data_IF_301261828720
#
_entry.id   IF_301261828720
#
_cell.length_a   1.000
_cell.length_b   1.000
_cell.length_c   1.000
_cell.angle_alpha   90.00
_cell.angle_beta   90.00
_cell.angle_gamma   90.00
#
_symmetry.space_group_name_H-M   'P 1'
#
loop_
_entity.id
_entity.type
_entity.pdbx_description
1 polymer ?
#
# COMPACT_ATOMS: atom_id res chain seq x y z
N UNK A 1 14.80 0.03 -24.63
CA UNK A 1 13.81 -0.69 -24.13
C UNK A 1 12.55 -0.48 -24.94
N UNK A 2 11.31 -1.18 -25.18
CA UNK A 2 10.01 -0.78 -26.01
C UNK A 2 9.77 0.43 -25.41
N UNK A 3 9.25 1.35 -26.35
CA UNK A 3 8.50 2.74 -25.41
C UNK A 3 7.60 2.62 -24.87
N UNK A 4 6.58 1.36 -25.54
CA UNK A 4 5.03 0.69 -25.25
C UNK A 4 5.70 0.20 -23.46
N UNK A 5 6.86 -0.23 -23.29
CA UNK A 5 7.22 -1.40 -22.05
C UNK A 5 7.28 0.11 -20.72
N UNK A 6 8.20 1.46 -21.20
CA UNK A 6 7.82 2.39 -20.41
C UNK A 6 6.50 3.29 -20.06
N UNK A 7 5.99 3.32 -20.90
CA UNK A 7 4.74 3.90 -20.90
C UNK A 7 4.22 2.66 -19.86
N UNK A 8 3.76 1.93 -19.72
CA UNK A 8 3.33 0.26 -19.05
C UNK A 8 3.80 0.87 -17.99
N UNK A 9 4.96 0.63 -17.51
CA UNK A 9 5.77 0.40 -16.34
C UNK A 9 5.25 2.27 -15.85
N UNK A 10 4.72 2.94 -16.14
CA UNK A 10 4.69 4.33 -15.76
C UNK A 10 3.44 4.62 -15.19
N UNK A 11 2.13 3.47 -15.74
CA UNK A 11 1.21 3.29 -15.70
C UNK A 11 0.79 2.65 -14.38
N UNK A 12 1.72 1.43 -14.41
CA UNK A 12 1.59 0.14 -12.95
C UNK A 12 2.68 1.19 -11.85
N UNK A 13 3.54 2.21 -12.02
CA UNK A 13 4.27 2.92 -10.78
C UNK A 13 2.94 4.02 -10.31
N UNK A 14 1.99 4.59 -11.01
CA UNK A 14 1.53 5.28 -10.94
C UNK A 14 0.48 4.56 -9.75
N UNK A 15 -0.57 3.49 -10.58
CA UNK A 15 -1.50 3.17 -9.45
C UNK A 15 -0.81 2.22 -8.46
N UNK A 16 0.16 2.14 -8.41
CA UNK A 16 1.02 1.51 -7.01
C UNK A 16 1.19 2.70 -5.97
N UNK A 17 1.50 4.05 -6.95
CA UNK A 17 1.77 5.28 -5.77
C UNK A 17 -0.06 5.28 -5.42
N UNK A 18 -1.00 5.25 -6.38
CA UNK A 18 -2.23 5.55 -5.75
C UNK A 18 -2.67 4.70 -4.82
N UNK A 19 -2.20 3.60 -4.88
CA UNK A 19 -3.14 2.28 -3.91
C UNK A 19 -2.17 1.98 -2.68
N UNK A 20 -0.84 2.97 -2.81
CA UNK A 20 -0.19 2.89 -1.65
C UNK A 20 -0.10 4.08 -0.58
N UNK A 21 -0.72 5.59 -1.51
CA UNK A 21 -0.81 6.65 -0.94
C UNK A 21 -2.36 6.49 -0.24
N UNK A 22 -3.34 5.34 -0.47
CA UNK A 22 -4.74 5.98 -0.29
C UNK A 22 -5.07 5.38 1.09
N UNK A 23 -4.57 4.76 1.71
CA UNK A 23 -4.21 4.75 3.07
C UNK A 23 -4.12 5.71 4.12
N UNK A 24 -2.71 6.28 3.94
CA UNK A 24 -2.68 7.88 4.07
C UNK A 24 -3.51 8.44 4.39
N UNK A 25 -4.41 8.90 2.70
CA UNK A 25 -5.26 9.85 2.65
C UNK A 25 -6.87 9.63 3.83
N UNK A 26 -7.19 7.97 3.57
CA UNK A 26 -7.90 7.76 4.16
C UNK A 26 -7.82 7.64 5.87
N UNK A 27 -6.95 7.46 6.22
CA UNK A 27 -6.07 8.38 7.98
C UNK A 27 -6.60 9.72 7.87
N UNK A 28 -5.85 10.29 7.22
CA UNK A 28 -6.28 11.77 7.44
C UNK A 28 -7.79 12.41 7.25
N UNK A 29 -8.39 11.48 6.41
CA UNK A 29 -10.22 12.11 6.27
C UNK A 29 -10.81 11.31 8.06
N UNK A 30 -9.94 10.42 8.15
CA UNK A 30 -10.94 9.97 9.86
C UNK A 30 -10.34 10.59 10.42
N UNK A 31 -8.83 11.76 10.90
CA UNK A 31 -8.48 12.06 11.45
C UNK A 31 -9.70 13.84 11.81
N UNK A 32 -9.41 14.10 10.41
CA UNK A 32 -10.36 15.30 10.52
C UNK A 32 -11.79 15.40 10.74
N UNK A 33 -12.41 14.42 10.28
CA UNK A 33 -13.69 14.12 10.84
C UNK A 33 -13.99 13.82 12.07
N UNK A 34 -12.99 13.17 12.68
CA UNK A 34 -13.57 12.78 14.57
C UNK A 34 -13.64 11.69 14.52
N UNK A 35 -13.65 10.43 13.23
CA UNK A 35 -13.87 8.94 13.22
C UNK A 35 -12.46 8.69 14.42
N UNK A 36 -11.53 8.90 13.96
CA UNK A 36 -10.05 8.14 14.88
C UNK A 36 -10.23 9.32 15.81
N UNK A 37 -10.08 9.05 17.14
CA UNK A 37 -9.86 9.61 18.07
C UNK A 37 -9.01 10.33 18.66
N UNK A 38 -8.38 11.20 19.56
CA UNK A 38 -6.66 11.50 19.69
C UNK A 38 -6.51 10.87 20.56
N UNK A 39 -5.30 11.01 21.23
CA UNK A 39 -4.27 10.30 21.74
C UNK A 39 -5.16 9.93 23.27
N UNK A 40 -5.21 11.08 23.94
CA UNK A 40 -5.36 11.58 25.11
C UNK A 40 -6.75 10.33 25.40
N UNK A 41 -7.54 10.73 24.52
CA UNK A 41 -9.21 9.42 24.41
C UNK A 41 -8.62 7.97 24.48
N UNK A 42 -7.48 7.64 23.42
CA UNK A 42 -7.62 6.81 22.99
C UNK A 42 -6.52 5.67 24.28
N UNK A 43 -5.51 6.75 24.95
CA UNK A 43 -4.76 6.14 25.93
C UNK A 43 -5.74 5.90 27.42
N UNK A 44 -7.09 6.51 27.38
CA UNK A 44 -8.00 6.45 28.67
C UNK A 44 -8.74 5.58 28.32
N UNK A 45 -9.04 4.83 27.07
CA UNK A 45 -9.52 3.22 26.87
C UNK A 45 -8.99 2.13 26.97
N UNK A 46 -7.60 2.49 27.78
CA UNK A 46 -6.86 1.20 28.47
C UNK A 46 -6.27 0.70 27.06
N UNK A 47 -5.79 1.56 25.60
CA UNK A 47 -5.82 0.61 24.09
C UNK A 47 -4.40 1.02 24.13
N UNK A 48 -3.26 -0.21 24.09
CA UNK A 48 -2.03 0.49 24.18
C UNK A 48 -1.57 0.69 22.62
N UNK A 49 -2.51 -0.11 21.63
CA UNK A 49 -2.12 0.30 20.44
C UNK A 49 -3.31 0.53 19.43
N UNK A 50 -2.67 1.21 18.04
CA UNK A 50 -3.28 2.19 17.23
C UNK A 50 -4.33 1.79 16.93
N UNK A 51 -5.31 3.05 16.62
CA UNK A 51 -6.82 2.45 16.73
C UNK A 51 -7.27 1.79 15.74
N UNK A 52 -6.24 1.19 14.61
CA UNK A 52 -6.58 0.22 13.81
C UNK A 52 -5.95 -1.39 13.96
N UNK A 53 -4.93 -1.18 15.21
CA UNK A 53 -4.48 -2.78 15.61
C UNK A 53 -5.43 -3.38 16.33
N UNK A 54 -6.16 -4.58 15.38
CA UNK A 54 -6.91 -5.40 16.61
C UNK A 54 -8.41 -5.08 15.63
N UNK A 55 -8.90 -4.41 14.92
CA UNK A 55 -9.89 -3.86 14.67
C UNK A 55 -9.98 -4.13 13.34
N UNK A 56 -10.80 -5.04 12.67
CA UNK A 56 -11.27 -5.80 11.16
C UNK A 56 -11.67 -4.52 10.00
N UNK A 57 -11.85 -3.55 10.80
CA UNK A 57 -11.80 -2.19 10.11
C UNK A 57 -10.53 -1.42 9.28
N UNK A 58 -9.73 -2.06 10.27
CA UNK A 58 -7.45 -1.53 10.25
C UNK A 58 -7.21 -2.06 8.92
N UNK A 59 -7.65 -3.67 9.08
CA UNK A 59 -7.23 -4.52 8.24
C UNK A 59 -7.38 -4.28 6.63
N UNK A 60 -9.14 -4.05 6.91
CA UNK A 60 -9.25 -3.47 5.83
C UNK A 60 -8.87 -2.27 4.53
N UNK A 61 -8.14 -1.47 5.03
CA UNK A 61 -7.43 -0.31 4.90
C UNK A 61 -6.07 -0.79 3.89
N UNK A 62 -5.71 -2.08 4.26
CA UNK A 62 -4.62 -2.98 3.42
C UNK A 62 -5.25 -4.26 2.22
N UNK A 63 -6.48 -3.90 2.34
CA UNK A 63 -6.91 -5.05 1.28
C UNK A 63 -6.53 -4.23 -0.62
N UNK A 64 -6.77 -2.90 -0.64
CA UNK A 64 -5.84 -2.38 -2.17
C UNK A 64 -4.99 -3.13 -2.24
N UNK A 65 -3.81 -2.62 -1.23
CA UNK A 65 -2.49 -3.03 -1.61
C UNK A 65 -2.66 -4.92 -1.71
N UNK A 66 -2.96 -5.39 -0.72
CA UNK A 66 -3.11 -6.92 -0.58
C UNK A 66 -3.33 -7.39 -2.17
N UNK A 67 -4.48 -7.11 -2.73
CA UNK A 67 -5.04 -7.32 -4.16
C UNK A 67 -4.07 -6.90 -5.21
N UNK A 68 -3.62 -5.70 -4.98
CA UNK A 68 -2.84 -5.05 -6.23
C UNK A 68 -1.44 -5.61 -5.94
N UNK A 69 -0.71 -6.89 -5.28
CA UNK A 69 -0.11 -7.33 -5.90
C UNK A 69 -0.37 -8.29 -6.23
N UNK A 70 -0.56 -9.08 -6.41
CA UNK A 70 -0.61 -10.88 -7.15
C UNK A 70 -0.59 -10.24 -8.89
N UNK A 71 -1.85 -9.30 -8.73
CA UNK A 71 -2.09 -8.47 -10.29
C UNK A 71 -0.88 -8.17 -10.94
N UNK A 72 0.15 -7.19 -10.21
CA UNK A 72 1.37 -6.83 -10.53
C UNK A 72 2.24 -8.40 -11.26
N UNK A 73 2.23 -9.35 -10.61
CA UNK A 73 2.69 -10.46 -10.38
C UNK A 73 2.47 -11.40 -11.68
N UNK A 74 1.24 -11.64 -11.64
CA UNK A 74 0.15 -11.73 -13.14
C UNK A 74 0.67 -11.30 -14.31
N UNK A 75 0.79 -10.00 -13.95
CA UNK A 75 1.15 -9.41 -15.12
C UNK A 75 2.37 -9.29 -15.63
N UNK A 76 3.64 -9.23 -14.89
CA UNK A 76 5.11 -9.22 -14.89
C UNK A 76 5.00 -11.04 -15.80
N UNK A 77 4.70 -11.81 -15.24
CA UNK A 77 5.17 -12.94 -15.28
C UNK A 77 4.30 -13.43 -17.40
N UNK A 78 3.27 -12.90 -17.26
CA UNK A 78 2.63 -12.75 -18.86
C UNK A 78 3.84 -12.21 -19.43
N UNK A 79 4.20 -10.90 -19.25
CA UNK A 79 5.20 -10.20 -20.13
C UNK A 79 6.12 -10.77 -20.17
N UNK A 80 7.08 -11.45 -19.25
CA UNK A 80 8.04 -11.69 -19.09
C UNK A 80 7.81 -13.20 -20.05
N UNK A 81 6.79 -14.00 -20.36
CA UNK A 81 6.75 -15.32 -21.46
C UNK A 81 6.76 -14.57 -22.58
N UNK A 82 5.33 -13.50 -22.83
CA UNK A 82 5.62 -12.69 -23.91
C UNK A 82 6.60 -12.36 -24.70
N UNK A 83 7.75 -11.56 -24.41
CA UNK A 83 8.72 -10.92 -24.89
C UNK A 83 9.85 -11.85 -24.65
N UNK A 84 10.21 -12.94 -24.11
CA UNK A 84 11.33 -13.35 -23.47
C UNK A 84 12.48 -12.68 -23.44
N UNK A 85 12.04 -12.39 -22.17
CA UNK A 85 12.95 -10.57 -21.61
C UNK A 85 12.48 -10.71 -20.13
N UNK A 86 13.52 -10.60 -19.46
CA UNK A 86 14.28 -10.67 -17.93
C UNK A 86 13.92 -9.36 -17.32
N UNK A 87 14.06 -8.53 -18.42
CA UNK A 87 13.75 -6.76 -17.91
C UNK A 87 12.03 -6.06 -16.96
N UNK A 88 10.63 -7.13 -17.76
CA UNK A 88 9.83 -6.37 -17.33
C UNK A 88 9.96 -7.06 -15.44
N UNK A 89 10.49 -8.39 -15.63
CA UNK A 89 10.98 -9.13 -14.16
C UNK A 89 11.30 -8.33 -12.93
N UNK A 90 12.58 -7.39 -13.63
CA UNK A 90 13.38 -6.35 -12.97
C UNK A 90 12.27 -5.50 -12.28
N UNK A 91 11.42 -4.68 -12.92
CA UNK A 91 10.67 -3.91 -13.29
C UNK A 91 9.59 -3.76 -11.94
N UNK A 92 8.99 -5.23 -11.90
CA UNK A 92 7.57 -6.03 -10.84
C UNK A 92 8.59 -6.52 -9.60
N UNK A 93 10.02 -6.75 -9.61
CA UNK A 93 10.75 -6.58 -8.31
C UNK A 93 10.82 -5.40 -7.64
N UNK A 94 11.29 -4.38 -8.66
CA UNK A 94 11.20 -3.66 -7.51
C UNK A 94 9.74 -2.55 -7.44
N UNK A 95 8.53 -2.78 -8.02
CA UNK A 95 7.36 -2.37 -7.45
C UNK A 95 6.98 -3.16 -6.46
N UNK A 96 7.22 -4.39 -6.31
CA UNK A 96 6.74 -5.32 -5.38
C UNK A 96 7.93 -4.62 -4.14
N UNK A 97 8.96 -4.30 -4.15
CA UNK A 97 9.76 -3.91 -3.14
C UNK A 97 9.37 -2.48 -2.78
N UNK A 98 9.12 -1.93 -3.27
CA UNK A 98 8.54 -0.64 -3.09
C UNK A 98 7.17 -0.58 -2.52
N UNK A 99 5.76 -1.72 -2.63
CA UNK A 99 4.82 -1.80 -2.00
C UNK A 99 5.15 -2.54 -0.61
N UNK A 100 6.26 -3.18 -0.93
CA UNK A 100 6.44 -4.57 0.82
C UNK A 100 7.24 -3.11 1.60
N UNK A 101 8.34 -2.07 0.98
CA UNK A 101 8.67 -0.96 1.89
C UNK A 101 7.25 -0.04 2.19
N UNK A 102 6.52 0.22 1.39
CA UNK A 102 5.22 0.98 2.01
C UNK A 102 4.36 0.38 2.76
N UNK A 103 4.25 -0.87 2.94
CA UNK A 103 3.07 -1.64 3.47
C UNK A 103 3.95 -1.43 4.91
N UNK A 104 5.16 -1.54 5.11
CA UNK A 104 6.09 -1.68 6.27
C UNK A 104 6.00 -0.18 7.16
N UNK A 105 5.64 0.68 5.99
CA UNK A 105 5.76 2.29 6.81
C UNK A 105 4.26 2.31 7.10
N UNK A 106 3.52 2.16 6.18
CA UNK A 106 1.93 1.98 6.85
C UNK A 106 1.55 1.16 7.97
N UNK A 107 2.06 -0.01 8.27
CA UNK A 107 2.21 -0.52 9.40
C UNK A 107 2.45 0.21 10.64
N UNK A 108 3.79 0.38 10.43
CA UNK A 108 4.39 1.09 11.49
C UNK A 108 3.67 2.56 11.87
N UNK A 109 3.53 3.46 10.92
CA UNK A 109 2.74 4.72 10.92
C UNK A 109 1.63 4.66 11.42
N UNK A 110 0.55 3.68 11.20
CA UNK A 110 -0.67 3.21 11.87
C UNK A 110 -0.47 2.75 12.88
N UNK A 111 0.16 2.08 13.54
CA UNK A 111 0.65 1.37 14.74
C UNK A 111 0.73 2.37 15.40
N UNK A 112 1.52 3.44 14.98
CA UNK A 112 1.79 4.20 16.39
C UNK A 112 1.15 5.75 16.20
N UNK A 113 0.79 6.70 14.89
CA UNK A 113 -0.21 7.41 14.71
C UNK A 113 -1.14 7.44 15.46
N UNK A 114 -1.07 7.67 17.05
CA UNK A 114 -1.87 7.70 18.01
C UNK A 114 -1.95 9.48 18.36
N UNK A 115 -0.35 9.95 18.38
CA UNK A 115 0.14 11.10 18.37
C UNK A 115 -0.50 12.48 18.33
#
# INVERSE_FOLDING_TARGET
>A
MNKRWIDLFLIFLGITLVVVLLPFVFFAVQRITGIVVGFEEWSTLGQEQGPWRGRLSGFTIFLPVMVWSPIIVVIAIFFALRDVSWKPLLGVLGLLGLQAAAMIIQLETLAWLID
#
